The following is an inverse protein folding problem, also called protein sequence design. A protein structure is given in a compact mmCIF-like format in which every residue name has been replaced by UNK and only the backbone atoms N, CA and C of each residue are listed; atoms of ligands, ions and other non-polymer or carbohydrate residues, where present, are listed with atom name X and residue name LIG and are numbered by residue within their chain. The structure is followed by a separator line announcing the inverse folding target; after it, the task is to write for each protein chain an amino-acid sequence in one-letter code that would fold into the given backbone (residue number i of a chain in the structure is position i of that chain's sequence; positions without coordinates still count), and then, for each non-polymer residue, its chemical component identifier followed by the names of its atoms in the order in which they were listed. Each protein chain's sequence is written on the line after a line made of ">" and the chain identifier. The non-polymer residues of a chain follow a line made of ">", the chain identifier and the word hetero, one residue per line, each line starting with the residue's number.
data_IF_107212975393
#
_entry.id   IF_107212975393
#
_cell.length_a   1.000
_cell.length_b   1.000
_cell.length_c   1.000
_cell.angle_alpha   90.00
_cell.angle_beta   90.00
_cell.angle_gamma   90.00
#
_symmetry.space_group_name_H-M   'P 1'
#
loop_
_entity.id
_entity.type
_entity.pdbx_description
1 polymer ?
#
# COMPACT_ATOMS: atom_id res chain seq x y z
N UNK A 1 41.96 -9.12 1.66
CA UNK A 1 41.31 -8.78 2.52
C UNK A 1 40.67 -7.68 2.73
N UNK A 2 39.76 -6.64 2.36
CA UNK A 2 39.47 -5.35 2.21
C UNK A 2 39.27 -4.96 3.51
N UNK A 3 39.62 -4.52 4.54
CA UNK A 3 39.70 -4.33 5.77
C UNK A 3 38.96 -2.76 6.36
N UNK A 4 38.19 -2.77 6.97
CA UNK A 4 37.15 -1.34 6.95
C UNK A 4 37.62 -0.96 8.14
N UNK A 5 39.09 -0.72 8.51
CA UNK A 5 39.45 0.16 9.51
C UNK A 5 39.56 1.81 9.50
N UNK A 6 39.47 2.19 8.04
CA UNK A 6 38.94 3.69 7.82
C UNK A 6 37.66 4.00 7.62
N UNK A 7 36.33 3.28 8.02
CA UNK A 7 35.03 3.49 7.44
C UNK A 7 34.24 3.15 8.38
N UNK A 8 32.96 4.29 8.62
CA UNK A 8 32.54 4.28 9.92
C UNK A 8 31.59 4.03 8.91
N UNK A 9 30.62 3.06 9.44
CA UNK A 9 29.29 2.87 8.68
C UNK A 9 27.73 2.94 10.07
N UNK A 10 26.79 4.14 9.08
CA UNK A 10 25.55 4.19 9.85
C UNK A 10 24.48 2.86 8.86
N UNK A 11 23.92 2.09 9.85
CA UNK A 11 23.03 1.19 8.98
C UNK A 11 21.71 1.57 9.38
N UNK A 12 20.62 1.86 8.47
CA UNK A 12 19.04 1.92 8.65
C UNK A 12 18.36 1.03 8.27
N UNK A 13 17.42 0.50 8.93
CA UNK A 13 16.29 -0.57 7.97
C UNK A 13 15.36 0.02 8.36
N UNK A 14 14.37 0.61 7.53
CA UNK A 14 12.94 0.46 6.95
C UNK A 14 12.22 -0.23 6.75
N UNK A 15 10.87 -0.98 7.67
CA UNK A 15 10.15 -1.94 7.39
C UNK A 15 8.83 -1.29 7.30
N UNK A 16 8.53 -1.04 5.80
CA UNK A 16 7.28 -0.64 5.38
C UNK A 16 6.25 -1.42 4.84
N UNK A 17 4.83 -1.37 5.21
CA UNK A 17 3.75 -1.93 4.55
C UNK A 17 1.86 -1.06 4.38
N UNK A 18 1.80 -1.55 3.08
CA UNK A 18 0.39 -0.95 2.78
C UNK A 18 -0.18 -1.70 3.89
N UNK A 19 -0.96 -0.97 4.75
CA UNK A 19 -2.09 -1.42 6.03
C UNK A 19 -2.94 -1.05 5.70
N UNK A 20 -3.32 0.35 5.08
CA UNK A 20 -5.13 1.02 4.78
C UNK A 20 -5.41 1.41 3.63
N UNK A 21 -6.37 1.76 3.27
CA UNK A 21 -6.43 2.82 2.19
C UNK A 21 -8.11 3.52 2.69
N UNK A 22 -7.68 4.81 3.24
CA UNK A 22 -8.81 5.44 4.17
C UNK A 22 -9.00 7.02 3.21
N UNK A 23 -10.28 6.72 3.46
CA UNK A 23 -10.87 8.10 2.73
C UNK A 23 -10.03 9.77 3.46
N UNK A 24 -9.57 10.14 2.03
CA UNK A 24 -8.73 11.38 2.69
C UNK A 24 -9.69 12.71 3.41
N UNK A 25 -9.21 12.28 4.90
CA UNK A 25 -10.24 13.49 5.73
C UNK A 25 -9.83 14.94 5.09
N UNK A 26 -8.79 15.70 4.71
CA UNK A 26 -8.86 16.55 3.97
C UNK A 26 -9.07 16.56 2.34
N UNK A 27 -10.03 17.41 1.71
CA UNK A 27 -9.79 17.66 0.42
C UNK A 27 -8.65 18.49 -0.02
N UNK A 28 -7.80 17.65 -0.82
CA UNK A 28 -6.58 18.97 -1.26
C UNK A 28 -7.12 19.65 -2.85
N UNK A 29 -8.86 19.52 -3.14
CA UNK A 29 -9.62 20.24 -3.67
C UNK A 29 -9.08 21.84 -3.27
N UNK A 30 -8.51 22.79 -2.60
CA UNK A 30 -8.75 23.89 -2.93
C UNK A 30 -8.96 24.60 -3.76
N UNK A 31 -10.30 24.99 -4.22
CA UNK A 31 -10.77 26.10 -5.22
C UNK A 31 -9.99 27.01 -5.58
N UNK A 32 -9.50 27.34 -6.36
CA UNK A 32 -8.16 28.23 -6.12
C UNK A 32 -9.20 29.59 -6.26
N UNK A 33 -8.82 30.78 -5.35
CA UNK A 33 -8.98 31.73 -5.19
C UNK A 33 -9.07 32.42 -6.49
N UNK A 34 -9.81 32.21 -7.79
CA UNK A 34 -9.36 33.16 -8.83
C UNK A 34 -10.69 33.83 -8.56
N UNK A 35 -10.93 35.31 -7.44
CA UNK A 35 -11.31 36.26 -7.33
C UNK A 35 -10.50 37.12 -7.00
N UNK A 36 -9.49 37.87 -7.88
CA UNK A 36 -8.91 39.35 -7.25
C UNK A 36 -9.09 40.86 -8.37
N UNK A 37 -10.87 40.50 -8.72
CA UNK A 37 -11.26 41.51 -9.13
C UNK A 37 -13.44 41.75 -9.60
N UNK A 38 -13.40 41.90 -8.70
CA UNK A 38 -14.91 42.44 -9.47
C UNK A 38 -16.15 41.64 -8.55
N UNK A 39 -16.84 42.64 -7.42
CA UNK A 39 -18.17 42.29 -7.58
C UNK A 39 -18.82 41.68 -7.19
N UNK A 40 -19.89 41.55 -5.56
CA UNK A 40 -20.39 40.88 -5.03
C UNK A 40 -21.77 40.02 -5.36
N UNK A 41 -21.90 38.91 -5.10
CA UNK A 41 -22.91 38.09 -5.40
C UNK A 41 -23.27 37.36 -3.82
N UNK A 42 -23.94 38.11 -3.20
CA UNK A 42 -25.09 36.70 -1.61
C UNK A 42 -25.13 35.56 -2.31
N UNK A 43 -24.39 34.93 -2.75
CA UNK A 43 -25.05 33.25 -2.59
C UNK A 43 -23.72 32.33 -2.54
N UNK A 44 -23.42 32.39 -1.58
CA UNK A 44 -22.65 31.02 -0.92
C UNK A 44 -23.85 30.29 -0.83
N UNK A 45 -23.81 29.34 -1.34
CA UNK A 45 -24.47 27.21 -1.27
C UNK A 45 -23.37 27.50 -0.52
N UNK A 46 -23.74 26.22 0.32
CA UNK A 46 -23.11 25.35 1.33
C UNK A 46 -21.24 24.72 0.36
N UNK A 47 -20.47 25.46 0.96
CA UNK A 47 -19.55 25.07 0.78
C UNK A 47 -18.81 23.85 0.96
N UNK A 48 -19.15 22.34 0.22
CA UNK A 48 -19.16 20.76 0.63
C UNK A 48 -17.85 20.69 -0.35
N UNK A 49 -17.16 21.05 -0.38
CA UNK A 49 -16.15 20.61 -0.97
C UNK A 49 -15.20 19.82 -0.54
N UNK A 50 -15.77 18.33 0.14
CA UNK A 50 -15.39 17.48 0.44
C UNK A 50 -15.70 16.13 -0.76
N UNK A 51 -15.04 15.82 -1.24
CA UNK A 51 -15.25 14.72 -2.52
C UNK A 51 -15.95 13.07 -1.70
N UNK A 52 -16.94 12.92 -2.35
CA UNK A 52 -17.74 11.93 -1.51
C UNK A 52 -17.31 11.07 -1.87
N UNK A 53 -17.24 9.74 -1.14
CA UNK A 53 -16.62 8.13 -1.05
C UNK A 53 -17.55 8.22 -2.92
N UNK A 54 -19.19 8.68 -2.67
CA UNK A 54 -20.02 7.84 -3.88
C UNK A 54 -19.40 8.69 -5.64
N UNK A 55 -18.94 9.69 -5.00
CA UNK A 55 -18.34 10.41 -6.27
C UNK A 55 -17.05 9.82 -6.93
N UNK A 56 -16.04 9.39 -6.20
CA UNK A 56 -14.71 8.43 -6.07
C UNK A 56 -15.68 6.82 -6.61
N UNK A 57 -16.25 6.52 -6.25
CA UNK A 57 -17.10 5.00 -6.71
C UNK A 57 -17.54 5.20 -8.43
N UNK A 58 -18.67 5.94 -8.12
CA UNK A 58 -19.73 6.48 -9.55
C UNK A 58 -18.62 7.38 -10.22
N UNK A 59 -18.08 7.95 -9.77
CA UNK A 59 -17.31 9.13 -10.66
C UNK A 59 -18.07 10.31 -10.65
N UNK A 60 -17.28 11.60 -11.28
CA UNK A 60 -17.65 12.76 -10.82
C UNK A 60 -18.83 13.32 -11.50
N UNK A 61 -19.81 12.43 -12.57
CA UNK A 61 -21.22 12.76 -13.15
C UNK A 61 -22.12 12.03 -12.12
N UNK A 62 -21.86 11.42 -11.20
CA UNK A 62 -23.06 10.59 -10.26
C UNK A 62 -23.76 11.99 -9.49
N UNK A 63 -24.73 11.69 -9.88
CA UNK A 63 -25.85 13.05 -8.76
C UNK A 63 -26.45 12.43 -7.69
N UNK A 64 -26.48 12.37 -6.63
CA UNK A 64 -26.99 12.02 -5.36
C UNK A 64 -28.42 12.14 -5.92
N UNK A 65 -29.21 11.22 -5.90
CA UNK A 65 -31.23 11.76 -5.67
C UNK A 65 -30.86 12.23 -4.06
N UNK A 66 -31.72 13.48 -4.29
CA UNK A 66 -32.51 14.03 -3.07
C UNK A 66 -33.40 13.10 -2.55
N UNK A 67 -32.90 12.80 -1.25
CA UNK A 67 -34.39 12.01 -0.34
C UNK A 67 -35.84 12.27 -0.42
N UNK A 68 -36.07 12.41 -1.74
CA UNK A 68 -37.59 13.01 -1.72
C UNK A 68 -38.33 12.03 -2.18
N UNK A 69 -39.65 10.99 -1.34
CA UNK A 69 -40.07 10.17 -2.15
C UNK A 69 -40.25 10.29 -3.45
N UNK A 70 -40.23 9.57 -4.48
CA UNK A 70 -39.84 9.31 -5.75
C UNK A 70 -38.96 9.99 -7.05
N UNK A 71 -37.35 9.78 -6.29
CA UNK A 71 -36.76 9.87 -7.23
C UNK A 71 -36.25 8.80 -7.84
N UNK A 72 -36.58 9.24 -9.39
CA UNK A 72 -36.48 7.63 -10.24
C UNK A 72 -34.94 7.76 -11.07
N UNK A 73 -34.35 8.51 -10.23
CA UNK A 73 -32.51 8.27 -10.57
C UNK A 73 -32.02 6.85 -10.63
N UNK A 74 -31.78 6.33 -11.97
CA UNK A 74 -31.31 4.88 -11.93
C UNK A 74 -29.98 5.06 -12.56
N UNK A 75 -28.66 4.98 -12.12
CA UNK A 75 -27.41 5.18 -12.34
C UNK A 75 -27.21 4.32 -13.25
N UNK A 76 -26.34 5.21 -14.69
CA UNK A 76 -25.90 4.85 -15.70
C UNK A 76 -25.33 3.33 -15.16
N UNK A 77 -25.36 2.04 -16.36
CA UNK A 77 -24.41 0.91 -16.07
C UNK A 77 -23.05 1.50 -16.37
N UNK A 78 -22.38 2.05 -16.79
CA UNK A 78 -21.08 2.63 -16.99
C UNK A 78 -21.10 3.52 -14.92
N UNK A 79 -21.60 3.85 -14.77
CA UNK A 79 -21.47 4.38 -13.19
C UNK A 79 -21.12 2.69 -12.15
N UNK A 80 -22.03 1.76 -12.48
CA UNK A 80 -21.79 0.58 -11.81
C UNK A 80 -20.66 -0.35 -12.27
N UNK A 81 -20.42 -0.10 -13.68
CA UNK A 81 -19.05 -1.08 -14.17
C UNK A 81 -18.19 -0.70 -13.45
N UNK A 82 -18.08 0.91 -13.12
CA UNK A 82 -17.01 1.56 -13.03
C UNK A 82 -16.78 1.17 -11.24
N UNK A 83 -18.22 1.39 -10.43
CA UNK A 83 -18.02 1.06 -9.10
C UNK A 83 -17.19 -0.66 -8.30
N UNK A 84 -17.81 -1.59 -9.61
CA UNK A 84 -17.04 -2.61 -9.41
C UNK A 84 -15.76 -2.80 -9.97
N UNK A 85 -15.40 -2.09 -11.02
CA UNK A 85 -13.88 -2.36 -11.38
C UNK A 85 -13.23 -1.35 -10.50
N UNK A 86 -13.51 -0.10 -9.87
CA UNK A 86 -12.63 0.14 -8.36
C UNK A 86 -12.62 -0.67 -7.23
N UNK A 87 -13.61 -1.01 -6.43
CA UNK A 87 -13.63 -2.23 -5.93
C UNK A 87 -13.17 -3.16 -6.01
N UNK A 88 -12.94 -4.30 -7.34
CA UNK A 88 -12.65 -5.25 -6.92
C UNK A 88 -10.51 -4.95 -7.40
N UNK A 89 -10.23 -3.66 -8.20
CA UNK A 89 -9.07 -2.83 -7.89
C UNK A 89 -8.48 -2.41 -6.30
N UNK A 90 -8.89 -2.56 -5.92
CA UNK A 90 -8.24 -1.93 -4.44
C UNK A 90 -8.73 -3.37 -3.37
N UNK A 91 -9.94 -4.18 -3.48
CA UNK A 91 -9.37 -5.44 -2.61
C UNK A 91 -8.41 -5.91 -2.87
N UNK A 92 -7.95 -6.31 -4.48
CA UNK A 92 -7.05 -7.29 -5.07
C UNK A 92 -5.89 -6.27 -4.41
N UNK A 93 -5.23 -4.85 -4.24
CA UNK A 93 -4.03 -3.89 -3.78
C UNK A 93 -4.01 -4.66 -2.82
N UNK A 94 -5.23 -4.30 -1.71
CA UNK A 94 -5.06 -5.00 -0.68
C UNK A 94 -4.63 -6.24 0.10
N UNK A 95 -5.18 -7.05 -0.56
CA UNK A 95 -4.91 -8.62 -0.65
C UNK A 95 -3.38 -9.34 -0.94
N UNK A 96 -2.99 -8.63 -1.94
CA UNK A 96 -1.68 -8.51 -2.44
C UNK A 96 -0.91 -7.96 -1.14
N UNK A 97 -1.41 -6.54 -1.02
CA UNK A 97 0.01 -6.26 0.16
C UNK A 97 -0.28 -7.42 1.95
N UNK A 98 -0.91 -7.58 1.77
CA UNK A 98 -1.37 -8.70 3.02
C UNK A 98 -0.27 -9.53 2.97
N UNK A 99 -0.77 -10.56 0.88
CA UNK A 99 0.31 -11.87 0.97
C UNK A 99 1.66 -11.37 1.32
N UNK A 100 2.31 -10.23 0.69
CA UNK A 100 3.31 -9.62 0.30
C UNK A 100 3.89 -9.22 2.02
N UNK A 101 3.81 -8.64 3.10
CA UNK A 101 3.52 -8.93 4.17
C UNK A 101 3.67 -9.88 4.92
N UNK A 102 2.70 -11.04 5.00
CA UNK A 102 2.55 -12.21 5.32
C UNK A 102 3.76 -12.63 4.86
N UNK A 103 4.30 -13.07 3.51
CA UNK A 103 5.44 -13.67 3.36
C UNK A 103 7.00 -13.14 3.76
N UNK A 104 6.89 -11.65 3.86
CA UNK A 104 7.96 -11.36 4.36
C UNK A 104 8.16 -11.75 5.83
N UNK A 105 7.37 -11.60 6.26
CA UNK A 105 6.97 -12.02 7.97
C UNK A 105 7.71 -12.99 7.94
N UNK A 106 7.30 -14.67 7.41
CA UNK A 106 7.29 -15.93 7.49
C UNK A 106 8.68 -16.00 6.76
N UNK A 107 9.57 -14.89 6.32
CA UNK A 107 10.75 -15.01 6.07
C UNK A 107 11.70 -14.69 6.88
N UNK A 108 11.46 -13.53 7.57
CA UNK A 108 12.54 -13.21 8.78
C UNK A 108 11.93 -14.38 9.92
N UNK A 109 10.59 -15.49 10.01
CA UNK A 109 10.78 -15.66 11.26
C UNK A 109 12.17 -17.48 10.57
N UNK A 110 11.81 -17.51 9.83
CA UNK A 110 12.38 -18.69 9.25
C UNK A 110 14.16 -18.33 9.07
N UNK A 111 14.51 -16.93 8.86
CA UNK A 111 15.77 -17.09 9.32
C UNK A 111 16.23 -16.34 10.19
N UNK A 112 15.47 -15.94 10.74
CA UNK A 112 15.59 -15.62 11.99
C UNK A 112 15.25 -16.46 13.49
N UNK A 113 16.09 -18.00 13.65
CA UNK A 113 14.83 -18.84 14.52
C UNK A 113 14.55 -18.86 15.71
N UNK A 114 15.50 -17.49 16.39
CA UNK A 114 15.26 -17.51 17.82
C UNK A 114 13.54 -16.75 17.99
N UNK A 115 12.92 -15.95 17.10
CA UNK A 115 11.79 -15.96 16.78
C UNK A 115 10.61 -16.83 16.99
N UNK A 116 9.89 -16.56 17.78
CA UNK A 116 8.87 -17.20 18.02
C UNK A 116 7.86 -17.98 16.81
N UNK A 117 7.82 -19.24 16.51
CA UNK A 117 7.62 -20.05 15.52
C UNK A 117 5.64 -19.78 15.97
N UNK A 118 5.10 -19.14 14.92
CA UNK A 118 3.91 -18.45 15.11
C UNK A 118 2.36 -18.90 13.50
N UNK A 119 1.95 -19.47 13.32
CA UNK A 119 1.02 -19.89 12.35
C UNK A 119 0.12 -18.42 11.65
N UNK A 120 0.79 -18.01 10.86
CA UNK A 120 0.15 -16.98 10.26
C UNK A 120 -1.28 -17.08 9.63
N UNK A 121 -2.26 -16.45 9.42
CA UNK A 121 -3.60 -16.72 8.67
C UNK A 121 -2.99 -16.40 7.37
N UNK A 122 -3.60 -17.09 6.65
CA UNK A 122 -3.45 -16.74 5.30
C UNK A 122 -4.74 -16.51 4.71
N UNK A 123 -4.49 -15.91 3.64
CA UNK A 123 -6.04 -15.15 2.65
C UNK A 123 -6.01 -15.63 1.31
N UNK A 124 -6.44 -16.69 1.42
CA UNK A 124 -6.78 -16.84 -0.59
C UNK A 124 -7.18 -15.68 -1.76
N UNK A 125 -6.34 -15.20 -2.15
CA UNK A 125 -6.22 -13.65 -2.58
C UNK A 125 -7.32 -14.10 -3.96
N UNK A 126 -7.82 -14.89 -4.81
CA UNK A 126 -8.72 -15.10 -5.98
C UNK A 126 -9.89 -15.98 -4.89
N UNK A 127 -10.58 -16.45 -3.98
CA UNK A 127 -11.21 -16.69 -3.79
C UNK A 127 -11.45 -15.89 -2.72
N UNK A 128 -11.07 -15.05 -1.99
CA UNK A 128 -11.31 -13.68 -1.42
C UNK A 128 -11.74 -12.48 -2.48
N UNK A 129 -11.03 -12.52 -3.27
CA UNK A 129 -11.42 -11.69 -4.39
C UNK A 129 -12.99 -11.55 -4.65
N UNK A 130 -13.04 -13.26 -4.98
CA UNK A 130 -14.70 -13.79 -5.84
C UNK A 130 -15.42 -13.39 -5.25
N UNK A 131 -15.59 -13.93 -3.84
CA UNK A 131 -16.33 -13.75 -3.11
C UNK A 131 -16.91 -12.27 -3.00
N UNK A 132 -15.99 -11.66 -2.83
CA UNK A 132 -16.28 -9.85 -1.83
C UNK A 132 -16.75 -9.04 -3.16
N UNK A 133 -16.50 -9.96 -4.29
CA UNK A 133 -16.89 -9.23 -6.29
C UNK A 133 -18.69 -10.06 -6.05
N UNK A 134 -18.61 -11.28 -5.70
CA UNK A 134 -19.94 -11.65 -6.21
C UNK A 134 -21.05 -11.31 -4.86
N UNK A 135 -20.65 -10.75 -3.79
CA UNK A 135 -21.19 -10.02 -2.62
C UNK A 135 -22.01 -8.19 -3.02
N UNK A 136 -20.71 -8.03 -4.02
CA UNK A 136 -21.48 -6.79 -4.36
C UNK A 136 -22.06 -6.89 -5.31
N UNK A 137 -21.96 -7.80 -6.39
CA UNK A 137 -22.92 -8.35 -7.23
C UNK A 137 -24.38 -8.46 -7.20
N UNK A 138 -24.73 -8.80 -5.92
CA UNK A 138 -26.40 -8.91 -5.48
C UNK A 138 -26.85 -7.17 -4.87
N UNK A 139 -26.04 -6.56 -5.21
CA UNK A 139 -26.53 -4.93 -4.90
C UNK A 139 -26.98 -4.17 -5.95
N UNK A 140 -28.23 -3.80 -5.56
CA UNK A 140 -28.41 -2.59 -7.08
C UNK A 140 -28.55 -1.34 -6.62
N UNK A 141 -28.36 -0.88 -5.30
CA UNK A 141 -28.44 0.15 -4.92
C UNK A 141 -27.47 0.51 -4.37
N UNK A 142 -27.06 1.78 -5.27
CA UNK A 142 -25.95 2.66 -5.25
C UNK A 142 -25.44 2.98 -3.80
N UNK A 143 -26.68 3.21 -2.73
CA UNK A 143 -26.35 3.79 -1.44
C UNK A 143 -25.44 2.34 -0.56
N UNK A 144 -26.22 1.12 -1.29
CA UNK A 144 -25.35 -0.43 -0.67
C UNK A 144 -24.38 -0.53 -1.20
N UNK A 145 -23.99 -0.46 -2.21
CA UNK A 145 -22.84 -0.80 -2.84
C UNK A 145 -21.62 -0.05 -2.02
N UNK A 146 -21.46 1.57 -2.07
CA UNK A 146 -20.77 2.62 -1.39
C UNK A 146 -20.54 1.54 0.08
N UNK A 147 -21.73 1.38 0.54
CA UNK A 147 -21.80 0.88 2.31
C UNK A 147 -20.73 -0.72 2.07
N UNK A 148 -21.51 -1.27 1.17
CA UNK A 148 -20.36 -2.59 0.63
C UNK A 148 -19.02 -2.69 0.45
N UNK A 149 -18.69 -1.82 -0.14
CA UNK A 149 -17.30 -1.40 -0.51
C UNK A 149 -16.56 -0.90 0.62
N UNK A 150 -17.30 -0.20 1.53
CA UNK A 150 -16.21 0.66 2.48
C UNK A 150 -16.21 -0.38 3.90
N UNK A 151 -17.32 -1.35 3.64
CA UNK A 151 -17.37 -2.51 4.79
C UNK A 151 -16.46 -3.60 4.17
N UNK A 152 -15.99 -3.84 3.29
CA UNK A 152 -14.75 -4.59 2.38
C UNK A 152 -13.47 -4.14 2.64
N UNK A 153 -13.10 -2.83 2.48
CA UNK A 153 -11.70 -2.30 2.41
C UNK A 153 -11.64 -2.09 4.11
N UNK A 154 -12.95 -1.29 4.82
CA UNK A 154 -12.26 -1.69 6.12
C UNK A 154 -11.74 -3.09 7.02
N UNK A 155 -12.78 -4.46 6.44
CA UNK A 155 -12.29 -5.47 6.71
C UNK A 155 -11.04 -6.07 6.52
N UNK A 156 -10.46 -5.65 4.98
CA UNK A 156 -9.21 -6.24 4.57
C UNK A 156 -7.92 -5.37 5.28
N UNK A 157 -8.65 -4.29 5.48
CA UNK A 157 -7.45 -2.96 6.20
C UNK A 157 -7.16 -3.57 7.72
N UNK A 158 -8.30 -4.03 8.02
CA UNK A 158 -8.33 -4.96 9.77
C UNK A 158 -7.10 -5.99 9.86
N UNK A 159 -7.37 -6.92 8.43
CA UNK A 159 -6.67 -7.86 8.44
C UNK A 159 -5.15 -7.82 8.31
N UNK A 160 -5.16 -6.30 7.48
CA UNK A 160 -3.66 -6.10 6.96
C UNK A 160 -3.13 -5.39 8.40
N UNK A 161 -3.52 -4.74 9.17
CA UNK A 161 -3.10 -4.11 10.33
C UNK A 161 -2.85 -5.26 11.36
N UNK A 162 -3.78 -5.95 11.31
CA UNK A 162 -3.48 -7.03 12.57
C UNK A 162 -2.37 -7.93 12.27
N UNK A 163 -1.99 -7.93 11.01
CA UNK A 163 -1.04 -8.82 10.53
C UNK A 163 0.43 -8.31 10.46
N UNK A 164 0.26 -6.56 10.80
CA UNK A 164 1.18 -5.66 10.85
C UNK A 164 1.63 -5.32 12.31
N UNK A 165 1.00 -5.32 13.27
CA UNK A 165 1.08 -5.14 14.54
C UNK A 165 1.27 -6.37 15.01
N UNK A 166 1.35 -7.26 14.60
CA UNK A 166 1.92 -8.91 14.99
C UNK A 166 3.23 -9.18 14.53
N UNK A 167 3.64 -8.41 13.47
CA UNK A 167 4.79 -8.15 12.55
C UNK A 167 5.74 -7.25 13.56
N UNK A 168 5.42 -6.11 13.93
CA UNK A 168 6.13 -5.33 14.72
C UNK A 168 6.35 -5.61 16.44
N UNK A 169 5.11 -5.96 16.77
CA UNK A 169 5.59 -6.89 18.08
C UNK A 169 6.69 -7.61 17.72
N UNK A 170 6.85 -8.63 16.98
CA UNK A 170 8.07 -9.47 16.98
C UNK A 170 9.12 -9.27 16.24
N UNK A 171 9.47 -8.00 15.56
CA UNK A 171 10.42 -7.45 14.64
C UNK A 171 11.69 -6.57 15.72
N UNK A 172 10.23 -5.75 16.37
CA UNK A 172 10.78 -3.94 16.44
C UNK A 172 11.54 -4.26 17.70
N UNK A 173 12.95 -3.75 17.62
CA UNK A 173 14.20 -3.93 18.73
C UNK A 173 14.55 -5.30 18.76
N UNK A 174 14.33 -5.94 17.80
CA UNK A 174 14.68 -7.70 18.48
C UNK A 174 16.12 -8.03 18.67
N UNK A 175 16.53 -8.13 18.99
CA UNK A 175 18.41 -8.12 18.97
C UNK A 175 18.81 -9.26 17.47
N UNK A 176 17.87 -10.68 17.90
CA UNK A 176 18.15 -11.26 16.76
C UNK A 176 17.80 -10.81 15.07
N UNK A 177 16.80 -10.25 15.12
CA UNK A 177 16.44 -9.65 13.84
C UNK A 177 17.69 -8.64 13.68
N UNK A 178 18.14 -7.49 14.51
CA UNK A 178 19.30 -6.80 14.59
C UNK A 178 20.29 -7.14 14.21
N UNK A 179 21.05 -8.40 14.37
CA UNK A 179 21.96 -8.97 13.98
C UNK A 179 21.69 -9.94 12.72
N UNK A 180 20.73 -10.38 12.37
CA UNK A 180 20.59 -11.00 10.88
C UNK A 180 20.66 -9.45 10.17
N UNK A 181 19.84 -8.68 10.17
CA UNK A 181 19.95 -7.45 9.50
C UNK A 181 21.27 -7.03 8.82
N UNK A 182 22.12 -6.56 10.42
CA UNK A 182 23.35 -6.44 10.25
C UNK A 182 24.23 -7.03 9.35
N UNK A 183 24.22 -8.22 9.68
CA UNK A 183 25.10 -9.50 8.71
C UNK A 183 24.62 -9.21 7.13
N UNK A 184 23.29 -9.28 6.49
CA UNK A 184 22.73 -8.85 5.67
C UNK A 184 23.00 -7.64 4.85
N UNK A 185 23.03 -6.70 6.01
CA UNK A 185 23.26 -5.28 5.37
C UNK A 185 25.06 -5.27 5.32
N UNK A 186 26.16 -6.02 5.88
CA UNK A 186 27.29 -6.45 5.98
C UNK A 186 27.46 -6.97 4.30
N UNK A 187 26.98 -7.77 4.17
CA UNK A 187 27.33 -9.14 2.86
C UNK A 187 26.90 -7.85 1.78
N UNK A 188 25.96 -7.54 1.62
CA UNK A 188 25.30 -6.27 0.41
C UNK A 188 26.32 -5.57 0.48
N UNK A 189 26.97 -4.24 1.50
CA UNK A 189 27.83 -3.63 1.63
C UNK A 189 29.32 -3.85 0.71
N UNK A 190 30.25 -5.29 1.48
CA UNK A 190 30.90 -5.78 0.63
C UNK A 190 30.98 -6.02 -0.39
N UNK A 191 29.68 -6.59 -1.06
CA UNK A 191 29.40 -7.18 -2.45
C UNK A 191 29.35 -5.95 -3.52
N UNK A 192 29.00 -4.79 -2.90
CA UNK A 192 28.79 -2.97 -3.74
C UNK A 192 30.21 -3.05 -3.61
N UNK A 193 31.34 -2.96 -2.70
CA UNK A 193 32.39 -2.65 -2.90
C UNK A 193 32.87 -3.67 -3.91
N UNK A 194 33.05 -4.31 -3.68
CA UNK A 194 33.75 -5.39 -5.17
C UNK A 194 33.00 -5.18 -6.87
N UNK A 195 32.14 -4.99 -6.56
CA UNK A 195 30.74 -4.65 -7.73
C UNK A 195 31.77 -3.16 -7.93
N UNK A 196 32.23 -2.35 -7.10
CA UNK A 196 32.49 -1.17 -7.53
C UNK A 196 33.96 -1.06 -7.78
N UNK A 197 34.60 -1.77 -7.49
CA UNK A 197 36.73 -2.38 -7.94
C UNK A 197 36.48 -1.98 -9.57
N UNK A 198 35.44 -3.51 -9.56
CA UNK A 198 35.38 -3.69 -11.18
C UNK A 198 34.68 -3.15 -12.18
N UNK A 199 34.02 -1.92 -11.62
CA UNK A 199 33.57 -1.06 -12.11
C UNK A 199 34.22 0.57 -13.03
N UNK A 200 34.96 0.58 -11.49
CA UNK A 200 35.87 2.32 -11.48
C UNK A 200 37.20 1.97 -11.86
N UNK A 201 37.74 0.69 -11.88
CA UNK A 201 38.84 0.76 -11.10
C UNK A 201 39.82 -0.43 -12.48
N UNK A 202 38.94 -1.36 -12.91
CA UNK A 202 39.37 -2.26 -13.80
C UNK A 202 38.21 -2.46 -14.82
N UNK A 203 38.06 -1.96 -16.12
CA UNK A 203 37.19 -2.60 -16.94
C UNK A 203 37.14 -3.91 -17.16
N UNK A 204 35.88 -4.39 -17.17
CA UNK A 204 35.27 -6.20 -17.21
C UNK A 204 36.79 -6.93 -17.44
N UNK A 205 37.24 -6.47 -18.78
CA UNK A 205 38.12 -7.20 -19.98
C UNK A 205 39.69 -7.67 -18.97
N UNK A 206 39.94 -6.29 -18.50
CA UNK A 206 41.40 -6.44 -17.19
C UNK A 206 41.34 -7.55 -16.33
N UNK A 207 40.09 -8.10 -15.36
CA UNK A 207 39.75 -8.78 -14.18
C UNK A 207 40.22 -10.05 -14.80
N UNK A 208 39.52 -10.49 -16.19
CA UNK A 208 39.89 -11.85 -16.85
C UNK A 208 41.35 -12.08 -16.94
N UNK A 209 42.00 -11.08 -16.92
CA UNK A 209 43.95 -11.01 -17.31
C UNK A 209 44.17 -10.81 -16.57
N UNK A 210 43.70 -10.43 -14.98
CA UNK A 210 44.64 -9.92 -14.14
C UNK A 210 45.85 -10.94 -13.30
N UNK A 211 47.18 -10.80 -13.60
CA UNK A 211 47.70 -11.71 -12.86
C UNK A 211 48.81 -10.90 -11.97
N UNK A 212 47.93 -11.21 -10.60
CA UNK A 212 48.50 -10.53 -9.20
C UNK A 212 50.13 -11.29 -9.05
N UNK A 213 51.25 -9.96 -9.72
CA UNK A 213 52.32 -10.19 -9.64
C UNK A 213 52.43 -10.25 -7.88
N UNK A 214 53.16 -11.05 -7.18
CA UNK A 214 53.61 -11.25 -5.97
C UNK A 214 55.27 -10.89 -6.19
#
# INVERSE_FOLDING_TARGET
>A
MFDYFHLSVISVTVHAALVALQQPLISFTRPGRGSWLGKGSPDAGPEQSSLSLENLVFGAGYCKPTSSEGSFYVPSENCMQRAHKWHRGLCLLLLHAYRGLRAYFLLIMRDVPELPHMELESLAVEETLNRLCLELQMLNNPEKIAEQISKDLAWLAAHLTALWTQFLDTVTLHSHVTAFLTQEHHTLRVRRFSEAFFYMEHHKLAVLTFQENL
#
